data_IF_035132240844
#
_entry.id   IF_035132240844
#
_cell.length_a   1.000
_cell.length_b   1.000
_cell.length_c   1.000
_cell.angle_alpha   90.00
_cell.angle_beta   90.00
_cell.angle_gamma   90.00
#
_symmetry.space_group_name_H-M   'P 1'
#
loop_
_entity.id
_entity.type
_entity.pdbx_description
1 polymer ?
#
# COMPACT_ATOMS: atom_id res chain seq x y z
N UNK A 1 5.93 6.95 18.87
CA UNK A 1 5.02 6.15 18.51
C UNK A 1 4.51 6.29 17.29
N UNK A 2 4.89 5.66 15.79
CA UNK A 2 3.96 6.32 14.94
C UNK A 2 2.27 6.02 15.04
N UNK A 3 1.42 7.12 14.61
CA UNK A 3 0.37 7.23 14.83
C UNK A 3 -0.67 5.65 13.71
N UNK A 4 0.29 5.86 12.66
CA UNK A 4 -0.07 4.73 11.75
C UNK A 4 0.15 3.25 12.20
N UNK A 5 1.10 3.08 12.87
CA UNK A 5 1.84 2.21 13.84
C UNK A 5 0.76 1.47 14.97
N UNK A 6 -0.10 2.56 15.34
CA UNK A 6 -1.68 2.01 16.51
C UNK A 6 -2.12 2.15 15.63
N UNK A 7 -2.53 2.69 14.90
CA UNK A 7 -3.98 2.44 13.98
C UNK A 7 -4.20 1.42 13.59
N UNK A 8 -3.01 0.25 12.77
CA UNK A 8 -3.02 -0.93 12.62
C UNK A 8 -2.15 -1.74 13.30
N UNK A 9 -2.16 -1.61 14.28
CA UNK A 9 -2.05 -2.97 15.75
C UNK A 9 -0.52 -3.42 15.65
N UNK A 10 0.42 -3.03 17.08
CA UNK A 10 1.85 -2.98 17.34
C UNK A 10 2.58 -4.68 16.97
N UNK A 11 2.26 -4.75 15.67
CA UNK A 11 3.14 -5.96 15.18
C UNK A 11 4.39 -5.43 14.14
N UNK A 12 5.52 -6.10 14.67
CA UNK A 12 6.80 -5.70 13.89
C UNK A 12 6.88 -6.00 12.33
N UNK A 13 5.90 -6.82 11.81
CA UNK A 13 6.08 -6.96 10.47
C UNK A 13 6.17 -5.66 9.46
N UNK A 14 5.67 -4.51 9.67
CA UNK A 14 4.64 -3.13 9.16
C UNK A 14 6.08 -2.51 8.12
N UNK A 15 7.28 -2.61 8.87
CA UNK A 15 8.01 -1.76 8.32
C UNK A 15 9.14 -2.77 7.91
N UNK A 16 9.39 -4.25 7.33
CA UNK A 16 9.65 -4.87 6.57
C UNK A 16 8.80 -5.83 5.78
N UNK A 17 7.45 -5.82 5.58
CA UNK A 17 7.11 -6.53 5.04
C UNK A 17 6.23 -6.52 3.36
N UNK A 18 6.67 -5.12 2.78
CA UNK A 18 6.20 -4.06 1.83
C UNK A 18 4.46 -4.75 1.27
N UNK A 19 4.11 -4.72 2.18
CA UNK A 19 2.76 -5.27 2.45
C UNK A 19 2.13 -4.28 1.80
N UNK A 20 1.04 -4.68 0.88
CA UNK A 20 0.11 -3.57 -0.01
C UNK A 20 -0.85 -3.11 1.15
N UNK A 21 -1.65 -1.62 0.58
CA UNK A 21 -1.50 -1.13 1.27
C UNK A 21 -3.15 -1.36 1.34
N UNK A 22 -3.59 -2.12 0.48
CA UNK A 22 -5.28 -3.30 1.08
C UNK A 22 -5.10 -4.35 2.14
N UNK A 23 -3.54 -4.70 1.83
CA UNK A 23 -3.65 -6.09 2.54
C UNK A 23 -3.41 -5.39 3.88
N UNK A 24 -2.52 -4.74 4.14
CA UNK A 24 -2.40 -3.54 5.55
C UNK A 24 -3.79 -2.57 6.24
N UNK A 25 -4.41 -2.68 5.65
CA UNK A 25 -6.18 -2.32 6.08
C UNK A 25 -6.38 -3.67 6.50
N UNK A 26 -6.65 -4.73 5.92
CA UNK A 26 -7.81 -5.96 6.05
C UNK A 26 -7.13 -6.79 6.73
N UNK A 27 -5.51 -6.58 6.92
CA UNK A 27 -5.29 -7.73 8.30
C UNK A 27 -5.63 -7.48 9.56
N UNK A 28 -5.26 -8.73 10.12
CA UNK A 28 -5.64 -8.81 11.67
C UNK A 28 -7.43 -8.72 11.91
N UNK A 29 -8.44 -8.21 10.74
CA UNK A 29 -9.98 -8.14 11.07
C UNK A 29 -10.16 -9.23 11.42
N UNK A 30 -11.20 -9.36 11.75
CA UNK A 30 -12.43 -10.53 12.33
C UNK A 30 -12.72 -11.13 10.71
N UNK A 31 -12.42 -12.67 10.13
CA UNK A 31 -12.70 -12.88 9.41
C UNK A 31 -14.12 -13.14 9.09
N UNK A 32 -14.66 -13.24 9.99
CA UNK A 32 -16.53 -13.94 10.19
C UNK A 32 -17.27 -13.07 10.98
N UNK A 33 -16.62 -12.26 11.50
CA UNK A 33 -17.71 -11.41 12.37
C UNK A 33 -18.32 -9.97 11.68
N UNK A 34 -19.80 -10.68 12.19
CA UNK A 34 -20.56 -9.21 11.42
C UNK A 34 -19.82 -7.93 11.60
N UNK A 35 -18.95 -7.68 12.79
CA UNK A 35 -18.15 -6.47 12.72
C UNK A 35 -16.98 -5.95 12.13
N UNK A 36 -16.52 -6.60 11.28
CA UNK A 36 -16.03 -6.82 10.57
C UNK A 36 -15.94 -5.56 9.46
N UNK A 37 -16.67 -5.12 8.90
CA UNK A 37 -17.43 -3.83 8.11
C UNK A 37 -17.10 -3.03 9.60
N UNK A 38 -17.69 -2.74 9.96
CA UNK A 38 -17.31 -1.77 11.30
C UNK A 38 -16.14 -1.68 11.42
N UNK A 39 -15.42 -2.45 12.04
CA UNK A 39 -13.59 -2.18 12.26
C UNK A 39 -13.03 -1.81 10.76
N UNK A 40 -13.24 -2.30 9.49
CA UNK A 40 -12.87 -2.30 8.42
C UNK A 40 -13.27 0.11 8.36
N UNK A 41 -14.11 -0.07 8.71
CA UNK A 41 -14.65 1.32 8.41
C UNK A 41 -14.02 2.25 9.05
N UNK A 42 -14.27 1.86 10.71
CA UNK A 42 -12.87 2.75 11.59
C UNK A 42 -11.78 2.55 11.02
N UNK A 43 -11.27 1.77 10.42
CA UNK A 43 -9.74 1.63 10.51
C UNK A 43 -9.33 2.45 9.53
N UNK A 44 -10.10 2.38 7.95
CA UNK A 44 -9.86 3.28 6.82
C UNK A 44 -10.31 4.70 7.16
N UNK A 45 -11.15 4.67 8.02
CA UNK A 45 -11.45 5.99 8.42
C UNK A 45 -10.23 6.93 9.23
N UNK A 46 -9.59 6.03 10.17
CA UNK A 46 -8.83 6.94 11.15
C UNK A 46 -7.47 7.38 9.63
N UNK A 47 -7.23 5.76 8.84
CA UNK A 47 -5.72 5.67 7.91
C UNK A 47 -6.16 6.98 7.16
N UNK A 48 -6.89 7.60 6.28
CA UNK A 48 -7.31 8.28 5.66
C UNK A 48 -7.53 9.86 6.50
N UNK A 49 -8.02 10.09 7.66
CA UNK A 49 -8.14 11.23 8.56
C UNK A 49 -6.48 11.36 8.66
N UNK A 50 -5.82 10.60 9.00
CA UNK A 50 -3.93 10.64 9.05
C UNK A 50 -3.52 11.18 8.13
N UNK A 51 -3.60 10.55 7.09
CA UNK A 51 -2.94 10.76 5.52
C UNK A 51 -3.62 12.26 5.11
N UNK A 52 -4.51 12.77 5.84
CA UNK A 52 -5.15 14.03 5.05
C UNK A 52 -4.36 14.72 5.76
N UNK A 53 -4.33 14.56 7.42
CA UNK A 53 -3.39 15.22 8.44
C UNK A 53 -1.86 15.28 7.93
N UNK A 54 -1.38 14.48 7.77
CA UNK A 54 0.08 14.51 6.90
C UNK A 54 0.17 15.35 5.65
N UNK A 55 -0.87 15.04 4.61
CA UNK A 55 -0.70 15.86 3.60
C UNK A 55 -0.94 17.62 3.80
N UNK A 56 -1.71 18.18 4.76
CA UNK A 56 -2.05 19.26 5.58
C UNK A 56 -0.83 19.90 5.92
N UNK A 57 0.21 19.22 6.93
CA UNK A 57 1.39 19.22 7.14
C UNK A 57 2.56 19.72 6.48
N UNK A 58 2.80 18.90 5.41
CA UNK A 58 3.32 18.75 4.40
C UNK A 58 3.21 20.32 3.42
N UNK A 59 1.94 20.54 3.59
CA UNK A 59 1.63 21.79 2.48
C UNK A 59 1.63 23.12 3.40
N UNK A 60 1.87 22.67 4.95
CA UNK A 60 2.07 23.90 5.74
C UNK A 60 3.50 24.08 5.88
N UNK A 61 4.42 23.35 5.30
CA UNK A 61 5.92 23.08 5.44
C UNK A 61 6.52 24.09 3.82
N UNK A 62 7.54 25.08 4.60
CA UNK A 62 8.10 25.54 3.35
C UNK A 62 8.88 25.62 2.47
N UNK A 63 9.55 24.36 2.40
CA UNK A 63 9.85 23.45 1.17
C UNK A 63 9.47 22.53 0.37
N UNK A 64 8.90 23.25 -0.89
CA UNK A 64 8.00 22.81 -1.38
C UNK A 64 8.61 21.67 -2.33
N UNK A 65 9.93 21.50 -2.48
CA UNK A 65 10.38 20.31 -3.58
C UNK A 65 10.19 18.88 -2.56
N UNK A 66 10.77 18.85 -1.43
CA UNK A 66 10.84 18.05 -0.65
C UNK A 66 8.78 17.56 -0.08
N UNK A 67 8.20 18.50 -0.39
CA UNK A 67 7.13 18.50 -0.16
C UNK A 67 6.79 17.68 -0.61
N UNK A 68 6.45 18.43 -2.57
CA UNK A 68 5.83 17.68 -3.42
C UNK A 68 6.44 15.77 -3.22
N UNK A 69 8.07 15.85 -3.15
CA UNK A 69 8.71 14.04 -2.76
C UNK A 69 7.71 13.53 -1.55
N UNK A 70 7.51 13.56 -0.57
CA UNK A 70 6.73 13.18 0.30
C UNK A 70 5.33 13.14 -0.41
N UNK A 71 4.92 13.55 -0.22
CA UNK A 71 3.23 13.51 -0.98
C UNK A 71 3.15 12.09 -2.13
N UNK A 72 4.16 12.55 -2.85
CA UNK A 72 4.43 11.57 -3.85
C UNK A 72 4.03 10.29 -3.53
N UNK A 73 5.25 10.00 -2.62
CA UNK A 73 5.13 8.98 -1.49
C UNK A 73 4.07 8.30 -1.24
N UNK A 74 2.96 9.37 -0.89
CA UNK A 74 1.52 9.09 0.20
C UNK A 74 0.44 8.91 -1.47
N UNK A 75 0.79 8.61 -3.20
CA UNK A 75 -0.01 8.84 -3.85
C UNK A 75 -1.36 7.40 -3.23
N UNK A 76 -0.67 6.52 -3.30
CA UNK A 76 -1.38 4.75 -3.11
C UNK A 76 -2.42 5.00 -1.76
N UNK A 77 -2.28 5.58 -0.67
CA UNK A 77 -3.01 6.16 0.13
C UNK A 77 -3.78 6.75 0.05
N UNK A 78 -3.16 7.97 -0.91
CA UNK A 78 -4.38 9.37 -1.21
C UNK A 78 -5.36 8.46 -2.20
N UNK A 79 -5.00 7.66 -3.40
CA UNK A 79 -6.13 7.08 -3.92
C UNK A 79 -7.06 6.22 -3.33
N UNK A 80 -6.61 5.24 -2.47
CA UNK A 80 -7.29 4.47 -1.76
C UNK A 80 -8.38 5.02 -0.57
N UNK A 81 -7.96 6.35 -0.15
CA UNK A 81 -9.07 7.02 0.63
C UNK A 81 -9.91 7.88 -0.69
N UNK A 82 -9.68 8.56 -1.55
CA UNK A 82 -10.91 9.04 -2.46
C UNK A 82 -11.59 7.70 -2.71
N UNK A 83 -11.00 6.73 -3.52
CA UNK A 83 -11.62 5.77 -3.37
C UNK A 83 -13.10 4.70 -2.61
N UNK A 84 -12.35 4.89 -1.48
CA UNK A 84 -13.49 4.90 -0.26
C UNK A 84 -14.97 5.83 -0.11
N UNK A 85 -13.79 7.15 -0.20
CA UNK A 85 -14.99 7.97 0.47
C UNK A 85 -16.14 8.77 -1.02
N UNK A 86 -15.74 8.15 -2.31
CA UNK A 86 -16.73 8.54 -3.86
C UNK A 86 -16.54 7.20 -4.46
N UNK A 87 -16.38 6.07 -3.32
CA UNK A 87 -16.66 4.71 -3.96
C UNK A 87 -16.27 4.55 -5.49
N UNK A 88 -15.05 4.59 -5.78
CA UNK A 88 -14.25 4.74 -7.27
C UNK A 88 -14.41 3.48 -7.60
N UNK A 89 -14.41 2.86 -8.71
CA UNK A 89 -14.29 1.37 -8.53
C UNK A 89 -15.05 0.82 -8.40
N UNK A 90 -16.54 0.73 -7.70
CA UNK A 90 -16.67 -0.06 -6.76
C UNK A 90 -15.86 -0.63 -5.58
N UNK A 91 -15.33 0.54 -4.81
CA UNK A 91 -14.36 0.17 -3.81
C UNK A 91 -15.22 -0.63 -2.68
N UNK A 92 -16.47 -0.34 -1.95
CA UNK A 92 -16.84 -0.86 -1.23
C UNK A 92 -17.28 -2.47 -1.43
N UNK A 93 -18.33 -2.61 -2.44
CA UNK A 93 -19.12 -3.49 -3.09
C UNK A 93 -18.14 -4.67 -3.76
N UNK A 94 -17.15 -4.34 -4.75
CA UNK A 94 -16.30 -5.21 -4.83
C UNK A 94 -14.81 -5.50 -5.09
N UNK A 95 -14.01 -4.48 -4.71
CA UNK A 95 -12.60 -3.99 -4.48
C UNK A 95 -12.39 -5.07 -2.95
N UNK A 96 -12.71 -4.66 -1.82
CA UNK A 96 -12.56 -4.60 -0.80
C UNK A 96 -13.10 -6.14 -0.57
N UNK A 97 -14.45 -6.94 -0.89
CA UNK A 97 -14.90 -7.91 -0.53
C UNK A 97 -14.21 -9.19 -1.46
N UNK A 98 -13.29 -8.68 -2.69
CA UNK A 98 -12.65 -9.45 -3.25
C UNK A 98 -11.11 -9.56 -2.82
N UNK A 99 -10.21 -8.90 -2.61
CA UNK A 99 -9.38 -8.50 -1.43
C UNK A 99 -9.38 -9.40 -0.39
N UNK A 100 -10.50 -8.68 0.83
CA UNK A 100 -10.77 -9.97 1.79
C UNK A 100 -10.94 -11.29 1.59
N UNK A 101 -11.00 -11.47 0.55
CA UNK A 101 -11.30 -12.97 -0.37
C UNK A 101 -10.01 -13.74 -0.10
N UNK A 102 -8.90 -12.99 -1.36
CA UNK A 102 -8.06 -13.67 -1.81
C UNK A 102 -6.81 -12.73 -2.05
N UNK A 103 -6.60 -12.00 -1.11
CA UNK A 103 -5.86 -11.34 -0.28
C UNK A 103 -4.38 -11.59 -0.35
N UNK A 104 -4.75 -12.87 0.77
CA UNK A 104 -3.71 -13.86 1.15
C UNK A 104 -2.70 -14.77 0.29
N UNK A 105 -4.10 -15.28 -0.32
CA UNK A 105 -2.96 -15.80 -1.78
C UNK A 105 -2.66 -14.95 -2.52
N UNK A 106 -2.83 -14.19 -3.04
CA UNK A 106 -2.09 -13.15 -3.74
C UNK A 106 -0.62 -12.87 -3.15
N UNK A 107 -1.01 -12.13 -1.76
CA UNK A 107 0.49 -12.06 -1.02
C UNK A 107 1.57 -13.67 -1.08
N UNK A 108 0.79 -14.97 -0.45
CA UNK A 108 1.99 -16.00 -0.54
C UNK A 108 2.68 -16.16 -2.11
N UNK A 109 1.83 -16.51 -3.68
CA UNK A 109 2.10 -16.09 -4.51
C UNK A 109 3.02 -15.13 -5.17
N UNK A 110 3.59 -13.97 -4.39
CA UNK A 110 4.19 -12.90 -4.60
C UNK A 110 4.90 -12.95 -3.91
N UNK A 111 5.29 -13.99 -2.76
CA UNK A 111 6.05 -13.70 -1.39
C UNK A 111 7.74 -13.36 -1.85
N UNK A 112 7.97 -14.30 -2.93
CA UNK A 112 9.45 -14.47 -3.72
C UNK A 112 9.87 -12.58 -4.31
N UNK A 113 8.82 -12.20 -5.00
CA UNK A 113 9.18 -10.76 -5.41
C UNK A 113 8.97 -9.62 -4.43
N UNK A 114 8.56 -10.26 -3.11
CA UNK A 114 7.75 -9.28 -1.75
C UNK A 114 9.19 -9.51 -1.67
N UNK A 115 10.09 -10.95 -1.16
CA UNK A 115 11.47 -11.00 -0.04
C UNK A 115 12.54 -9.98 -0.97
N UNK A 116 12.42 -10.31 -2.53
CA UNK A 116 13.41 -9.33 -3.30
C UNK A 116 13.20 -8.31 -3.03
N UNK A 117 12.44 -7.46 -3.00
CA UNK A 117 11.73 -5.92 -2.67
C UNK A 117 12.49 -5.39 -1.64
N UNK A 118 12.33 -6.37 -0.37
CA UNK A 118 12.44 -6.24 0.77
C UNK A 118 13.98 -6.34 0.96
N UNK A 119 14.63 -6.85 0.49
CA UNK A 119 16.32 -6.88 0.28
C UNK A 119 16.67 -5.62 -0.42
N UNK A 120 16.47 -5.45 -2.42
CA UNK A 120 16.93 -4.56 -2.55
C UNK A 120 16.47 -2.73 -1.75
N UNK A 121 15.49 -2.67 -0.41
CA UNK A 121 15.52 -2.07 -0.08
C UNK A 121 16.42 -1.28 1.48
N UNK A 122 16.64 -2.74 1.93
CA UNK A 122 17.43 -2.60 3.13
C UNK A 122 18.83 -2.64 2.22
N UNK A 123 19.11 -3.11 1.36
CA UNK A 123 20.71 -2.67 0.95
C UNK A 123 20.88 -1.30 0.42
N UNK A 124 19.86 -0.26 -0.10
CA UNK A 124 19.79 1.22 -0.18
C UNK A 124 19.73 1.65 0.95
N UNK A 125 19.32 1.45 1.93
CA UNK A 125 19.15 2.38 3.60
C UNK A 125 20.65 2.09 3.85
N UNK A 126 20.93 0.75 4.07
CA UNK A 126 22.56 0.21 4.66
C UNK A 126 23.91 0.56 3.87
N UNK A 127 23.29 1.20 2.43
CA UNK A 127 24.33 1.44 1.57
C UNK A 127 25.12 2.54 1.32
N UNK A 128 24.14 3.53 2.18
CA UNK A 128 24.25 5.33 2.23
C UNK A 128 23.84 5.80 1.17
N UNK A 129 24.87 7.32 0.75
CA UNK A 129 25.01 7.99 -0.22
C UNK A 129 26.03 7.60 -1.21
N UNK A 130 27.30 6.52 -0.68
CA UNK A 130 28.26 6.03 -1.95
C UNK A 130 27.76 5.15 -3.26
N UNK A 131 26.46 4.56 -3.07
CA UNK A 131 25.63 3.69 -3.96
C UNK A 131 24.94 3.58 -4.34
N UNK A 132 23.85 4.53 -4.39
CA UNK A 132 22.61 4.87 -4.25
C UNK A 132 22.02 4.83 -5.74
N UNK A 133 23.17 5.33 -6.55
CA UNK A 133 22.62 4.82 -8.15
C UNK A 133 22.51 3.20 -8.37
N UNK A 134 22.90 2.35 -7.83
CA UNK A 134 23.11 1.24 -8.37
C UNK A 134 22.24 0.56 -7.46
N UNK A 135 22.06 0.88 -6.28
CA UNK A 135 20.76 0.33 -5.25
C UNK A 135 19.91 1.10 -5.31
N UNK A 136 19.48 1.88 -6.04
CA UNK A 136 18.07 2.44 -6.47
C UNK A 136 17.71 1.99 -7.76
N UNK A 137 18.68 1.58 -8.69
CA UNK A 137 18.11 0.91 -10.26
C UNK A 137 17.68 -0.84 -9.45
N UNK A 138 18.38 -1.46 -8.63
CA UNK A 138 17.87 -2.88 -8.14
C UNK A 138 16.64 -2.65 -7.43
N UNK A 139 16.14 -1.65 -6.33
CA UNK A 139 15.17 -1.39 -5.98
C UNK A 139 13.83 -0.66 -6.95
N UNK A 140 14.45 -0.15 -8.19
CA UNK A 140 12.96 0.05 -9.23
C UNK A 140 12.97 -1.05 -9.80
N UNK A 141 13.53 -1.97 -10.30
CA UNK A 141 13.96 -3.40 -10.53
C UNK A 141 12.74 -4.22 -10.12
N UNK A 142 12.72 -4.53 -8.27
CA UNK A 142 12.55 -5.21 -7.33
C UNK A 142 10.87 -4.83 -7.22
N UNK A 143 10.83 -3.09 -7.42
CA UNK A 143 9.69 -2.60 -7.15
C UNK A 143 8.51 -2.74 -8.49
N UNK A 144 9.31 -3.43 -9.74
CA UNK A 144 8.51 -3.45 -10.81
C UNK A 144 7.91 -4.43 -10.64
N UNK A 145 8.58 -5.58 -10.62
CA UNK A 145 8.77 -7.01 -10.71
C UNK A 145 7.47 -7.29 -9.57
N UNK A 146 7.83 -6.68 -8.30
CA UNK A 146 6.59 -6.69 -7.09
C UNK A 146 5.45 -6.61 -7.74
N UNK A 147 5.53 -5.40 -8.09
CA UNK A 147 3.98 -5.01 -8.77
C UNK A 147 3.40 -5.02 -9.97
N UNK A 148 4.09 -6.39 -11.02
CA UNK A 148 3.37 -7.09 -11.57
C UNK A 148 3.00 -8.02 -11.11
N UNK A 149 4.01 -8.72 -10.07
CA UNK A 149 3.44 -10.09 -9.72
C UNK A 149 2.16 -9.72 -9.01
N UNK A 150 1.73 -9.06 -8.19
CA UNK A 150 0.64 -8.47 -7.52
C UNK A 150 -0.73 -8.23 -8.43
N UNK A 151 -0.61 -6.91 -9.28
CA UNK A 151 -1.53 -7.11 -10.71
C UNK A 151 -2.09 -7.85 -11.03
N UNK A 152 -1.21 -9.15 -11.66
CA UNK A 152 -1.35 -10.16 -12.14
C UNK A 152 -2.06 -11.38 -11.74
N UNK A 153 -1.52 -11.22 -10.37
CA UNK A 153 -2.27 -12.74 -9.53
C UNK A 153 -4.00 -12.24 -8.89
N UNK A 154 -3.99 -10.58 -8.69
CA UNK A 154 -5.02 -10.53 -8.59
C UNK A 154 -6.38 -10.18 -9.34
N UNK A 155 -5.58 -9.93 -10.84
CA UNK A 155 -6.42 -9.60 -11.78
C UNK A 155 -6.94 -11.63 -12.29
N UNK A 156 -5.96 -12.34 -11.67
CA UNK A 156 -6.30 -14.13 -12.03
C UNK A 156 -7.61 -14.10 -10.72
N UNK A 157 -7.51 -13.53 -9.71
CA UNK A 157 -8.28 -13.99 -8.62
C UNK A 157 -9.68 -13.22 -8.60
N UNK A 158 -9.74 -12.20 -8.95
CA UNK A 158 -10.55 -10.89 -9.04
C UNK A 158 -11.09 -10.17 -10.30
N UNK A 159 -10.19 -10.95 -11.50
CA UNK A 159 -10.38 -9.88 -12.79
C UNK A 159 -10.00 -8.70 -12.78
N UNK A 160 -10.74 -8.04 -13.91
CA UNK A 160 -10.28 -6.89 -14.88
C UNK A 160 -10.09 -6.07 -13.66
N UNK A 161 -11.60 -5.98 -13.28
CA UNK A 161 -11.68 -4.33 -12.19
C UNK A 161 -11.12 -4.41 -11.43
N UNK A 162 -9.91 -5.39 -10.66
CA UNK A 162 -9.26 -5.33 -9.85
C UNK A 162 -7.87 -4.80 -10.24
N UNK A 163 -7.44 -5.37 -11.50
CA UNK A 163 -5.91 -5.22 -12.10
C UNK A 163 -6.18 -3.14 -12.48
N UNK A 164 -7.13 -3.09 -13.31
CA UNK A 164 -7.74 -1.58 -13.46
C UNK A 164 -7.73 -1.09 -11.94
N UNK A 165 -8.08 -1.29 -10.75
CA UNK A 165 -8.02 -0.48 -9.53
C UNK A 165 -6.34 -0.33 -9.02
N UNK A 166 -5.64 -1.72 -9.44
CA UNK A 166 -4.23 -1.47 -9.08
C UNK A 166 -3.16 -0.89 -9.61
N UNK A 167 -3.32 -0.68 -11.08
CA UNK A 167 -2.76 -0.11 -11.57
C UNK A 167 -2.62 1.13 -11.49
N UNK A 168 -4.06 1.90 -10.73
CA UNK A 168 -4.22 3.16 -10.96
C UNK A 168 -4.18 3.93 -9.56
N UNK A 169 -3.90 2.83 -8.55
CA UNK A 169 -3.56 2.84 -6.99
C UNK A 169 -2.63 3.76 -6.82
N UNK A 170 -1.06 3.61 -8.07
CA UNK A 170 0.25 4.04 -7.98
C UNK A 170 0.34 4.97 -8.74
N UNK A 171 -0.75 5.03 -10.08
CA UNK A 171 -0.65 6.19 -11.10
C UNK A 171 0.38 5.51 -12.02
N UNK A 172 1.13 4.60 -11.62
CA UNK A 172 2.61 3.97 -12.86
C UNK A 172 1.68 2.93 -13.80
N UNK A 173 2.04 4.05 -14.73
CA UNK A 173 2.24 3.36 -16.38
C UNK A 173 3.18 1.99 -16.84
N UNK A 174 2.86 0.96 -16.96
CA UNK A 174 4.07 -0.39 -16.74
C UNK A 174 4.43 -0.65 -18.26
#
# INVERSE_FOLDING_TARGET
>A
MNDMEHILGSNTHWAKDFVTPLQTILIGLPKTSPHRINSFAQRIENICKLNADFANCINSCGDQNIGRILLKGQISWTSICDAYHYNTGDFLSFIIPCWSRYGNDVVTLCATQTTALQHAASSLVDSGIQMVNEHLDDLCKSVTTHDKCYVRQSNKFCGTRMHEFLTNLSRRTF
#
